data_IF_344104291496
#
_entry.id   IF_344104291496
#
_cell.length_a   1.000
_cell.length_b   1.000
_cell.length_c   1.000
_cell.angle_alpha   90.00
_cell.angle_beta   90.00
_cell.angle_gamma   90.00
#
_symmetry.space_group_name_H-M   'P 1'
#
loop_
_entity.id
_entity.type
_entity.pdbx_description
1 polymer ?
#
# COMPACT_ATOMS: atom_id res chain seq x y z
N UNK A 1 3.93 6.05 -8.34
CA UNK A 1 2.24 5.68 -8.08
C UNK A 1 2.17 4.64 -8.87
N UNK A 2 2.34 3.65 -8.22
CA UNK A 2 0.51 2.33 -8.49
C UNK A 2 -0.26 2.18 -8.12
N UNK A 3 -1.52 2.52 -9.00
CA UNK A 3 -2.58 2.18 -8.69
C UNK A 3 -3.08 0.91 -7.49
N UNK A 4 -2.32 0.50 -7.20
CA UNK A 4 -2.58 -1.20 -6.71
C UNK A 4 -2.28 -0.86 -4.85
N UNK A 5 -1.29 0.37 -4.43
CA UNK A 5 -1.59 0.57 -3.30
C UNK A 5 -2.57 1.15 -2.98
N UNK A 6 -2.90 1.94 -3.58
CA UNK A 6 -4.52 2.59 -3.28
C UNK A 6 -5.68 1.72 -3.11
N UNK A 7 -5.60 0.79 -4.23
CA UNK A 7 -7.00 -0.37 -4.61
C UNK A 7 -6.90 -1.12 -2.95
N UNK A 8 -5.55 -1.66 -2.77
CA UNK A 8 -5.22 -2.73 -1.78
C UNK A 8 -5.48 -2.10 -0.29
N UNK A 9 -5.61 -0.36 -0.08
CA UNK A 9 -6.07 0.11 1.09
C UNK A 9 -7.37 0.19 0.94
N UNK A 10 -8.06 0.38 0.36
CA UNK A 10 -9.51 0.36 0.00
C UNK A 10 -9.91 -1.14 0.22
N UNK A 11 -8.78 -2.02 -0.32
CA UNK A 11 -9.86 -3.50 -0.20
C UNK A 11 -9.48 -4.14 1.07
N UNK A 12 -8.48 -3.85 1.27
CA UNK A 12 -8.60 -4.08 3.53
C UNK A 12 -8.91 -4.03 4.18
N UNK A 13 -9.45 -2.30 4.09
CA UNK A 13 -10.19 -1.51 5.09
C UNK A 13 -11.76 -1.97 4.78
N UNK A 14 -12.32 -2.26 4.21
CA UNK A 14 -13.58 -2.33 3.69
C UNK A 14 -14.04 -3.76 3.79
N UNK A 15 -13.10 -4.68 2.98
CA UNK A 15 -13.56 -5.93 2.73
C UNK A 15 -12.39 -6.92 3.92
N UNK A 16 -11.57 -6.36 4.71
CA UNK A 16 -10.62 -7.06 5.65
C UNK A 16 -9.74 -7.93 4.98
N UNK A 17 -8.76 -8.16 5.58
CA UNK A 17 -7.27 -9.01 5.29
C UNK A 17 -7.41 -9.47 4.16
N UNK A 18 -8.28 -10.46 4.06
CA UNK A 18 -8.44 -12.01 2.86
C UNK A 18 -8.93 -10.52 1.42
N UNK A 19 -9.56 -9.56 1.15
CA UNK A 19 -9.88 -9.55 -0.22
C UNK A 19 -8.47 -8.06 -0.01
N UNK A 20 -7.82 -7.82 0.69
CA UNK A 20 -6.45 -6.53 0.58
C UNK A 20 -5.52 -8.09 0.28
N UNK A 21 -5.30 -8.49 0.89
CA UNK A 21 -4.21 -9.66 0.23
C UNK A 21 -4.22 -10.22 -1.32
N UNK A 22 -5.54 -10.42 -1.60
CA UNK A 22 -5.82 -11.16 -2.86
C UNK A 22 -5.30 -9.78 -3.76
N UNK A 23 -5.87 -8.76 -3.24
CA UNK A 23 -6.12 -7.15 -4.71
C UNK A 23 -4.05 -6.93 -4.66
N UNK A 24 -3.66 -7.32 -3.02
CA UNK A 24 -1.79 -6.93 -3.05
C UNK A 24 -1.40 -8.12 -4.12
N UNK A 25 -1.66 -9.14 -4.16
CA UNK A 25 -0.99 -10.15 -4.88
C UNK A 25 -1.92 -10.50 -6.17
N UNK A 26 -2.63 -10.04 -6.56
CA UNK A 26 -3.55 -10.28 -7.91
C UNK A 26 -2.91 -9.66 -8.95
N UNK A 27 -3.13 -7.66 -7.76
CA UNK A 27 -2.63 -6.66 -9.01
C UNK A 27 -1.70 -7.36 -10.03
N UNK A 28 0.01 -7.12 -9.32
CA UNK A 28 1.25 -7.13 -9.67
C UNK A 28 1.08 -8.39 -10.45
N UNK A 29 0.89 -9.24 -10.08
CA UNK A 29 1.02 -11.28 -10.69
C UNK A 29 0.43 -10.93 -12.46
N UNK A 30 -1.00 -10.19 -11.96
CA UNK A 30 -2.11 -10.31 -13.10
C UNK A 30 -1.29 -9.25 -14.46
N UNK A 31 -0.89 -8.15 -13.73
CA UNK A 31 -0.36 -6.39 -14.49
C UNK A 31 1.42 -7.52 -14.99
N UNK A 32 2.04 -8.49 -14.14
CA UNK A 32 3.60 -8.72 -14.79
C UNK A 32 2.65 -9.88 -15.39
N UNK A 33 2.02 -11.05 -16.03
CA UNK A 33 2.00 -12.05 -16.84
C UNK A 33 1.00 -11.27 -18.26
N UNK A 34 0.38 -9.99 -18.18
CA UNK A 34 -0.12 -9.46 -19.24
C UNK A 34 0.64 -8.70 -19.55
N UNK A 35 1.65 -7.31 -19.28
CA UNK A 35 2.68 -6.62 -19.57
C UNK A 35 4.09 -6.83 -19.50
N UNK A 36 4.72 -7.76 -18.91
CA UNK A 36 5.68 -7.99 -18.48
C UNK A 36 6.48 -7.17 -17.39
N UNK A 37 5.69 -6.54 -17.02
CA UNK A 37 5.93 -5.16 -16.15
C UNK A 37 4.98 -5.16 -14.51
N UNK A 38 5.45 -5.10 -13.62
CA UNK A 38 7.03 -4.70 -12.69
C UNK A 38 8.23 -5.64 -13.85
N UNK A 39 9.25 -5.21 -13.81
CA UNK A 39 10.14 -6.49 -14.21
C UNK A 39 10.39 -7.30 -12.71
N UNK A 40 11.06 -8.73 -12.74
CA UNK A 40 11.02 -9.81 -12.13
C UNK A 40 11.75 -9.60 -10.94
N UNK A 41 12.77 -8.44 -11.06
CA UNK A 41 13.80 -7.76 -10.15
C UNK A 41 13.07 -6.98 -8.69
N UNK A 42 11.61 -6.14 -9.56
CA UNK A 42 10.97 -5.66 -8.21
C UNK A 42 9.43 -6.36 -8.11
N UNK A 43 8.96 -7.15 -8.44
CA UNK A 43 8.04 -7.77 -8.42
C UNK A 43 7.81 -7.97 -6.71
N UNK A 44 9.29 -8.90 -6.05
CA UNK A 44 9.31 -8.99 -4.79
C UNK A 44 9.13 -8.10 -3.55
N UNK A 45 9.92 -6.87 -3.78
CA UNK A 45 9.49 -5.58 -3.31
C UNK A 45 8.26 -5.57 -3.03
N UNK A 46 8.08 -4.98 -4.52
CA UNK A 46 6.57 -4.44 -4.55
C UNK A 46 5.07 -5.89 -4.13
N UNK A 47 5.51 -6.97 -4.17
CA UNK A 47 4.48 -7.83 -3.00
C UNK A 47 4.49 -7.78 -1.65
N UNK A 48 5.54 -7.32 -1.24
CA UNK A 48 6.10 -7.62 0.44
C UNK A 48 5.46 -6.22 0.59
N UNK A 49 5.80 -4.85 -0.28
CA UNK A 49 4.91 -3.72 0.29
C UNK A 49 3.58 -3.47 0.26
N UNK A 50 3.26 -4.36 -0.67
CA UNK A 50 1.39 -4.38 -0.88
C UNK A 50 0.99 -5.44 0.09
N UNK A 51 1.80 -6.60 0.37
CA UNK A 51 0.81 -7.00 1.67
C UNK A 51 1.55 -6.86 2.54
N UNK A 52 2.45 -6.00 3.20
CA UNK A 52 2.57 -5.34 4.44
C UNK A 52 1.67 -4.51 4.46
N UNK A 53 1.14 -3.35 3.42
CA UNK A 53 0.03 -2.35 3.58
C UNK A 53 -1.38 -3.26 3.75
N UNK A 54 -1.43 -4.47 3.07
CA UNK A 54 -2.97 -5.22 2.91
C UNK A 54 -3.29 -5.75 4.79
N UNK A 55 -1.67 -5.91 5.72
CA UNK A 55 -1.94 -6.21 6.65
C UNK A 55 -2.03 -5.00 7.66
N UNK A 56 -1.36 -4.55 7.37
CA UNK A 56 -1.65 -2.58 8.26
C UNK A 56 -3.05 -1.86 8.10
N UNK A 57 -3.40 -2.12 7.06
CA UNK A 57 -5.09 -1.42 7.02
C UNK A 57 -5.74 -2.16 7.20
N UNK A 58 -5.85 -3.82 7.30
CA UNK A 58 -6.82 -4.52 7.41
C UNK A 58 -6.66 -4.57 9.05
N UNK A 59 -5.67 -4.59 10.02
CA UNK A 59 -5.53 -3.97 11.37
C UNK A 59 -5.83 -2.91 11.79
N UNK A 60 -5.60 -2.20 10.99
CA UNK A 60 -6.23 -0.61 11.72
C UNK A 60 -7.77 -0.57 10.87
N UNK A 61 -7.94 -1.09 10.29
CA UNK A 61 -9.96 -1.14 10.05
C UNK A 61 -10.48 -2.15 11.17
N UNK A 62 -9.82 -2.91 11.69
CA UNK A 62 -10.39 -4.06 12.79
C UNK A 62 -10.18 -3.07 13.95
N UNK A 63 -9.06 -2.34 14.27
CA UNK A 63 -9.39 -1.56 15.63
C UNK A 63 -9.38 -0.07 15.48
N UNK A 64 -9.60 0.59 14.19
CA UNK A 64 -10.83 1.68 14.04
C UNK A 64 -11.97 1.30 13.88
N UNK A 65 -12.67 1.39 15.02
CA UNK A 65 -14.23 1.10 14.84
C UNK A 65 -14.85 2.18 14.23
N UNK A 66 -14.01 3.69 14.07
CA UNK A 66 -14.73 4.39 12.65
C UNK A 66 -13.69 4.68 12.18
N UNK A 67 -13.80 5.06 10.48
CA UNK A 67 -12.86 5.91 9.54
C UNK A 67 -12.28 6.80 9.93
N UNK A 68 -10.74 6.32 10.61
CA UNK A 68 -10.19 7.57 10.83
C UNK A 68 -8.86 7.80 10.24
N UNK A 69 -9.08 9.44 10.13
CA UNK A 69 -7.78 10.26 8.97
C UNK A 69 -6.27 9.57 9.57
N UNK A 70 -6.25 9.05 11.07
CA UNK A 70 -5.22 8.79 11.72
C UNK A 70 -4.63 7.49 11.70
N UNK A 71 -5.64 6.65 11.34
CA UNK A 71 -5.97 5.42 11.16
C UNK A 71 -5.10 4.98 9.70
N UNK A 72 -5.31 5.72 8.75
CA UNK A 72 -4.74 5.62 7.18
C UNK A 72 -3.24 5.99 7.62
N UNK A 73 -3.42 7.26 8.28
CA UNK A 73 -1.89 7.87 8.35
C UNK A 73 -0.44 6.91 8.75
N UNK A 74 -1.52 6.34 10.07
CA UNK A 74 -0.62 4.90 10.48
C UNK A 74 -0.13 3.99 9.56
N UNK A 75 -1.29 3.27 8.77
CA UNK A 75 -1.01 2.51 8.08
C UNK A 75 0.01 3.19 6.93
N UNK A 76 -0.19 4.04 6.39
CA UNK A 76 0.76 4.53 5.56
C UNK A 76 2.43 4.68 5.69
N UNK A 77 2.47 5.09 7.23
CA UNK A 77 3.52 5.70 7.51
C UNK A 77 4.39 4.14 8.54
N UNK A 78 3.54 3.06 8.66
CA UNK A 78 4.49 1.89 8.51
C UNK A 78 4.38 1.24 7.50
N UNK A 79 3.69 1.08 6.43
CA UNK A 79 4.50 0.45 5.16
C UNK A 79 5.78 1.09 4.64
N UNK A 80 5.79 2.83 4.38
CA UNK A 80 6.87 3.37 4.25
C UNK A 80 7.63 3.72 4.95
N UNK A 81 7.92 3.12 6.46
CA UNK A 81 9.19 2.64 7.25
C UNK A 81 9.31 1.16 6.77
N UNK A 82 9.07 0.12 6.65
CA UNK A 82 9.25 -0.99 6.09
C UNK A 82 9.94 -0.64 5.22
N UNK A 83 8.86 -0.41 4.08
CA UNK A 83 8.94 -0.49 2.63
C UNK A 83 10.91 0.29 2.48
N UNK A 84 10.80 1.46 3.17
CA UNK A 84 12.11 1.48 2.99
C UNK A 84 13.43 1.32 3.41
N UNK A 85 12.90 -0.03 4.83
CA UNK A 85 14.14 -0.36 5.19
C UNK A 85 14.35 -1.78 4.29
N UNK A 86 13.01 -2.12 3.52
CA UNK A 86 13.29 -2.83 2.57
C UNK A 86 14.18 -2.53 1.43
N UNK A 87 13.73 -1.31 0.78
CA UNK A 87 14.48 -0.89 -0.14
C UNK A 87 15.78 -0.69 -0.06
N UNK A 88 16.77 -0.41 1.04
CA UNK A 88 17.86 -0.33 1.67
C UNK A 88 18.52 -1.49 1.34
N UNK A 89 17.50 -2.45 2.22
CA UNK A 89 18.37 -3.93 2.29
C UNK A 89 18.64 -4.68 0.90
N UNK A 90 17.80 -4.17 -0.07
CA UNK A 90 17.88 -4.85 -1.56
C UNK A 90 18.46 -4.12 -2.55
N UNK A 91 18.68 -2.78 -1.99
CA UNK A 91 19.64 -1.39 -3.20
C UNK A 91 20.90 -1.67 -2.60
N UNK A 92 21.33 -1.67 -1.32
CA UNK A 92 22.39 -1.70 -0.43
C UNK A 92 22.68 -0.20 -0.31
N UNK A 93 21.95 0.75 -1.10
CA UNK A 93 22.18 2.38 -0.94
C UNK A 93 21.01 2.91 -0.49
N UNK A 94 21.48 3.56 0.12
CA UNK A 94 20.96 4.76 1.64
C UNK A 94 20.08 5.82 0.44
N UNK A 95 20.97 6.04 -0.74
CA UNK A 95 20.28 7.20 -1.63
C UNK A 95 19.44 7.21 -2.37
N UNK A 96 19.32 6.01 -2.81
CA UNK A 96 18.21 5.27 -3.58
C UNK A 96 16.90 5.13 -2.60
N UNK A 97 17.13 4.70 -1.74
CA UNK A 97 15.59 4.55 -0.73
C UNK A 97 15.35 6.04 -0.24
N UNK A 98 16.07 6.44 -0.17
CA UNK A 98 15.68 8.08 0.34
C UNK A 98 14.94 8.73 -0.82
N UNK A 99 15.24 8.62 -2.33
CA UNK A 99 14.74 9.27 -3.60
C UNK A 99 13.12 8.65 -3.78
N UNK A 100 13.32 7.29 -4.18
CA UNK A 100 12.33 6.49 -3.50
C UNK A 100 11.32 7.13 -2.85
N UNK A 101 11.70 7.44 -1.87
CA UNK A 101 10.96 7.76 -0.42
C UNK A 101 10.14 9.24 -0.96
N UNK A 102 10.80 10.24 -1.18
CA UNK A 102 10.80 11.35 -1.79
C UNK A 102 9.72 11.22 -2.64
N UNK A 103 9.74 10.37 -3.89
CA UNK A 103 9.23 10.16 -5.37
C UNK A 103 7.87 9.55 -4.55
N UNK A 104 7.76 8.79 -3.42
CA UNK A 104 6.25 8.29 -3.03
C UNK A 104 5.13 9.11 -2.20
N UNK A 105 6.46 10.46 -1.72
CA UNK A 105 5.58 11.51 -0.86
C UNK A 105 4.15 12.03 -1.36
N UNK A 106 4.32 12.52 -2.60
CA UNK A 106 3.08 12.91 -3.54
C UNK A 106 1.59 12.37 -3.73
N UNK A 107 2.04 10.66 -3.76
CA UNK A 107 0.76 9.88 -3.66
C UNK A 107 0.71 9.12 -2.36
N UNK A 108 1.01 9.11 -1.50
CA UNK A 108 1.23 8.69 -0.46
C UNK A 108 -0.26 9.68 0.21
N UNK A 109 0.54 11.26 -0.46
CA UNK A 109 -1.05 12.16 0.34
C UNK A 109 -2.40 12.01 -0.59
N UNK A 110 -2.14 11.65 -1.85
CA UNK A 110 -3.25 10.86 -2.72
C UNK A 110 -4.14 9.72 -1.94
N UNK A 111 -3.09 8.86 -1.72
CA UNK A 111 -3.64 7.72 -1.05
C UNK A 111 -4.69 7.76 0.43
N UNK A 112 -3.65 9.10 1.32
CA UNK A 112 -4.24 8.95 2.38
C UNK A 112 -5.58 10.05 2.33
N UNK A 113 -5.22 10.94 1.83
CA UNK A 113 -6.90 11.79 1.68
C UNK A 113 -7.70 11.15 0.44
N UNK A 114 -7.60 10.59 -0.57
CA UNK A 114 -8.02 10.22 -1.56
C UNK A 114 -8.81 8.61 -0.78
N UNK A 115 -8.32 7.88 -0.27
CA UNK A 115 -8.37 6.62 0.37
C UNK A 115 -9.39 7.13 1.62
N UNK A 116 -9.14 8.01 2.40
CA UNK A 116 -9.91 8.53 3.48
C UNK A 116 -11.70 9.26 2.96
N UNK A 117 -11.75 9.72 1.69
CA UNK A 117 -12.67 9.95 1.28
C UNK A 117 -13.54 9.21 0.84
N UNK A 118 -12.57 8.38 -0.11
CA UNK A 118 -13.46 7.03 -1.06
C UNK A 118 -14.15 6.15 0.27
N UNK A 119 -13.24 5.91 1.56
CA UNK A 119 -13.89 5.16 2.40
C UNK A 119 -15.19 5.41 3.20
N UNK A 120 -14.68 6.97 3.51
CA UNK A 120 -16.04 7.74 3.75
C UNK A 120 -17.33 7.84 2.93
N UNK A 121 -17.25 7.72 1.39
CA UNK A 121 -18.16 8.27 0.50
C UNK A 121 -18.81 6.78 0.72
N UNK A 122 -17.74 5.79 0.58
CA UNK A 122 -18.41 4.38 0.56
C UNK A 122 -19.58 3.78 2.23
N UNK A 123 -18.62 3.95 3.07
CA UNK A 123 -19.49 4.10 4.63
C UNK A 123 -20.96 4.96 4.94
N UNK A 124 -20.67 6.08 4.00
CA UNK A 124 -22.08 7.11 4.52
C UNK A 124 -23.33 6.32 2.91
N UNK A 125 -23.29 5.23 3.16
CA UNK A 125 -24.96 4.36 2.51
C UNK A 125 -24.71 3.51 3.60
#
# INVERSE_FOLDING_TARGET
MLPIYFFTLIAAYKYGFKVGLLTALLSPVINHLLFAMPAAAVLPAILIKSGLLAGTAALAARYAKNISLLALLGVVLSYQIIGTVFEWALCGNFFLAVQDFRMGIPGMLIQWFGGYALLKAIAKK
#
